data_IF_386929957524
#
_entry.id   IF_386929957524
#
_cell.length_a   1.000
_cell.length_b   1.000
_cell.length_c   1.000
_cell.angle_alpha   90.00
_cell.angle_beta   90.00
_cell.angle_gamma   90.00
#
_symmetry.space_group_name_H-M   'P 1'
#
loop_
_entity.id
_entity.type
_entity.pdbx_description
1 polymer ?
#
# COMPACT_ATOMS: atom_id res chain seq x y z
N UNK A 1 5.00 12.40 0.14
CA UNK A 1 4.87 10.95 0.48
C UNK A 1 5.96 10.37 0.30
N UNK A 2 7.06 10.23 0.89
CA UNK A 2 8.03 9.30 0.73
C UNK A 2 7.96 7.28 0.88
N UNK A 3 7.98 6.35 0.22
CA UNK A 3 7.80 5.29 -0.08
C UNK A 3 9.46 4.65 0.81
N UNK A 4 8.96 3.29 1.74
CA UNK A 4 10.16 2.81 2.54
C UNK A 4 11.24 2.27 2.01
N UNK A 5 12.27 2.72 1.84
CA UNK A 5 13.87 3.04 1.72
C UNK A 5 14.65 1.93 2.06
N UNK A 6 14.20 1.25 3.12
CA UNK A 6 15.55 0.48 3.81
C UNK A 6 14.79 -0.04 4.72
N UNK A 7 15.13 -1.64 4.71
CA UNK A 7 14.63 -2.90 5.11
C UNK A 7 15.77 -3.37 5.12
N UNK A 8 16.15 -3.97 6.13
CA UNK A 8 17.42 -4.86 6.07
C UNK A 8 17.52 -6.41 5.85
N UNK A 9 17.87 -7.04 4.90
CA UNK A 9 17.28 -8.03 4.77
C UNK A 9 16.12 -8.52 4.09
N UNK A 10 16.37 -10.07 3.46
CA UNK A 10 15.09 -9.80 2.27
C UNK A 10 13.71 -10.31 3.61
N UNK A 11 12.97 -9.43 3.71
CA UNK A 11 11.74 -8.85 4.44
C UNK A 11 10.45 -9.37 3.37
N UNK A 12 9.61 -10.45 4.19
CA UNK A 12 8.13 -10.36 4.16
C UNK A 12 8.06 -10.72 5.18
N UNK A 13 7.05 -9.10 5.19
CA UNK A 13 6.37 -9.12 6.06
C UNK A 13 4.54 -9.14 6.00
N UNK A 14 3.80 -9.19 7.05
CA UNK A 14 2.46 -8.84 6.76
C UNK A 14 2.15 -8.21 7.94
N UNK A 15 0.95 -7.41 7.82
CA UNK A 15 -0.16 -6.57 8.73
C UNK A 15 -1.65 -7.03 8.34
N UNK A 16 -2.35 -7.04 9.27
CA UNK A 16 -3.59 -7.08 9.25
C UNK A 16 -4.18 -7.13 10.40
N UNK A 17 -5.75 -6.40 10.31
CA UNK A 17 -6.53 -5.84 11.11
C UNK A 17 -7.69 -5.59 11.39
N UNK A 18 -8.72 -5.50 12.38
CA UNK A 18 -9.89 -5.22 12.13
C UNK A 18 -9.69 -4.00 13.15
N UNK A 19 -11.58 -3.44 13.13
CA UNK A 19 -11.38 -2.54 13.83
C UNK A 19 -13.10 -2.02 13.54
N UNK A 20 -13.30 -0.76 14.87
CA UNK A 20 -14.10 -0.08 14.87
C UNK A 20 -15.09 0.12 13.31
N UNK A 21 -16.42 0.10 13.18
CA UNK A 21 -17.07 0.22 11.84
C UNK A 21 -16.93 -0.75 10.40
N UNK A 22 -16.73 -1.65 11.07
CA UNK A 22 -16.07 -3.10 10.67
C UNK A 22 -15.15 -3.18 9.17
N UNK A 23 -14.34 -1.87 9.47
CA UNK A 23 -12.39 -1.31 9.21
C UNK A 23 -11.80 -2.77 9.20
N UNK A 24 -11.41 -2.63 8.07
CA UNK A 24 -10.41 -4.40 7.58
C UNK A 24 -9.31 -4.00 6.99
N UNK A 25 -8.17 -4.17 7.88
CA UNK A 25 -7.08 -3.15 6.89
C UNK A 25 -5.95 -4.58 6.63
N UNK A 26 -5.13 -4.88 5.47
CA UNK A 26 -4.10 -5.67 5.28
C UNK A 26 -3.49 -5.34 4.22
N UNK A 27 -2.11 -5.39 4.93
CA UNK A 27 -0.73 -5.22 3.99
C UNK A 27 0.26 -6.37 4.00
N UNK A 28 0.96 -6.57 2.95
CA UNK A 28 1.49 -7.18 2.76
C UNK A 28 2.95 -6.52 1.63
N UNK A 29 4.03 -6.60 2.71
CA UNK A 29 5.50 -5.98 2.03
C UNK A 29 6.57 -7.18 1.91
N UNK A 30 7.07 -6.97 0.53
CA UNK A 30 8.29 -8.17 0.05
C UNK A 30 9.41 -7.03 -0.23
N UNK A 31 10.32 -7.41 0.26
CA UNK A 31 11.16 -6.52 -0.08
C UNK A 31 12.58 -7.72 -0.46
N UNK A 32 13.23 -7.78 -1.58
CA UNK A 32 14.42 -8.45 -1.45
C UNK A 32 15.76 -7.99 -1.84
N UNK A 33 17.12 -8.10 -1.16
CA UNK A 33 18.03 -7.44 -1.37
C UNK A 33 18.89 -8.49 -2.32
N UNK A 34 18.78 -8.29 -3.57
CA UNK A 34 19.97 -9.01 -4.28
C UNK A 34 21.08 -7.79 -4.86
N UNK A 35 21.47 -8.16 -5.80
CA UNK A 35 22.32 -6.81 -6.62
C UNK A 35 21.63 -5.77 -6.66
N UNK A 36 20.34 -5.51 -7.00
CA UNK A 36 19.58 -4.59 -6.49
C UNK A 36 18.55 -4.67 -5.99
N UNK A 37 18.35 -3.63 -5.42
CA UNK A 37 17.02 -3.65 -4.10
C UNK A 37 15.73 -3.74 -4.70
N UNK A 38 14.82 -4.90 -4.10
CA UNK A 38 13.45 -4.83 -4.91
C UNK A 38 12.46 -4.47 -3.66
N UNK A 39 11.33 -3.53 -3.73
CA UNK A 39 10.50 -3.56 -2.99
C UNK A 39 9.14 -3.50 -3.80
N UNK A 40 8.20 -4.52 -3.14
CA UNK A 40 6.72 -4.90 -3.60
C UNK A 40 6.00 -4.30 -2.34
N UNK A 41 4.75 -3.48 -2.45
CA UNK A 41 3.91 -3.42 -1.23
C UNK A 41 2.24 -3.30 -1.98
N UNK A 42 1.72 -4.08 -1.05
CA UNK A 42 -0.28 -4.58 -1.81
C UNK A 42 -0.45 -4.47 -0.16
N UNK A 43 -1.07 -3.23 -0.70
CA UNK A 43 -2.27 -2.93 0.49
C UNK A 43 -4.17 -3.58 0.42
N UNK A 44 -4.96 -3.57 1.02
CA UNK A 44 -6.51 -3.44 1.24
C UNK A 44 -6.60 -2.67 2.54
N UNK A 45 -7.67 -1.91 2.24
CA UNK A 45 -8.22 -1.16 3.69
C UNK A 45 -9.48 -0.87 3.05
N UNK A 46 -10.66 -1.58 4.02
CA UNK A 46 -12.14 -0.97 4.04
C UNK A 46 -12.87 -1.01 5.13
N UNK A 47 -13.94 -0.02 4.98
CA UNK A 47 -14.35 0.38 6.33
C UNK A 47 -16.14 0.94 6.01
N UNK A 48 -17.25 0.71 7.04
CA UNK A 48 -18.14 0.97 6.52
C UNK A 48 -18.31 2.74 7.37
N UNK A 49 -17.23 3.07 7.57
CA UNK A 49 -16.76 4.33 8.16
C UNK A 49 -17.96 5.30 9.58
N UNK A 50 -17.69 6.36 10.15
CA UNK A 50 -18.32 6.48 10.97
C UNK A 50 -19.60 7.22 10.91
N UNK A 51 -19.72 8.05 9.67
CA UNK A 51 -20.84 9.21 9.71
C UNK A 51 -21.35 7.93 8.23
N UNK A 52 -22.91 8.45 7.59
CA UNK A 52 -23.90 7.95 6.75
C UNK A 52 -23.22 7.56 5.51
N UNK A 53 -23.21 6.62 5.10
CA UNK A 53 -22.54 6.78 3.38
C UNK A 53 -20.70 7.14 3.70
N UNK A 54 -20.38 6.92 4.70
CA UNK A 54 -18.79 6.59 4.39
C UNK A 54 -17.86 5.46 4.00
N UNK A 55 -18.44 4.97 3.97
CA UNK A 55 -18.00 3.69 3.19
C UNK A 55 -17.05 3.84 2.18
N UNK A 56 -15.58 3.04 2.36
CA UNK A 56 -14.63 3.38 1.80
C UNK A 56 -14.38 1.86 0.98
N UNK A 57 -13.65 1.40 -0.08
CA UNK A 57 -12.59 0.42 -0.15
C UNK A 57 -11.63 0.69 -0.54
N UNK A 58 -10.58 0.78 -0.70
CA UNK A 58 -9.03 1.52 -0.81
C UNK A 58 -8.17 -0.39 -1.39
N UNK A 59 -7.63 -0.03 -2.66
CA UNK A 59 -6.60 -0.73 -2.84
C UNK A 59 -5.40 -0.38 -3.32
N UNK A 60 -4.23 -0.48 -2.68
CA UNK A 60 -3.35 0.16 -3.28
C UNK A 60 -2.21 -0.44 -3.40
N UNK A 61 -1.31 -0.16 -4.13
CA UNK A 61 0.44 -1.80 -4.97
C UNK A 61 1.25 -0.22 -5.27
N UNK A 62 2.23 -0.72 -4.67
CA UNK A 62 3.34 -0.02 -5.06
C UNK A 62 4.40 -0.99 -5.30
N UNK A 63 5.71 -0.41 -6.25
CA UNK A 63 7.10 -1.28 -6.58
C UNK A 63 7.94 -0.38 -6.95
N UNK A 64 8.72 -0.76 -6.10
CA UNK A 64 10.15 -0.12 -6.20
C UNK A 64 11.31 -1.03 -6.17
N UNK A 65 12.50 -0.30 -7.02
CA UNK A 65 13.61 -0.76 -7.69
C UNK A 65 14.50 0.42 -7.51
N UNK A 66 15.56 -0.35 -6.82
CA UNK A 66 16.66 0.63 -6.83
C UNK A 66 17.38 -0.09 -6.98
N UNK A 67 18.59 0.20 -7.87
CA UNK A 67 19.81 -0.22 -8.44
C UNK A 67 21.68 0.43 -7.97
N UNK A 68 22.50 0.06 -8.47
CA UNK A 68 24.04 0.90 -8.57
C UNK A 68 24.74 0.28 -9.71
N UNK A 69 24.91 1.17 -10.56
CA UNK A 69 25.80 0.95 -11.91
C UNK A 69 27.02 1.29 -11.75
N UNK A 70 28.08 0.30 -12.50
CA UNK A 70 29.44 0.85 -12.07
C UNK A 70 29.96 2.44 -11.80
N UNK A 71 30.33 2.64 -10.90
CA UNK A 71 31.03 3.97 -10.05
C UNK A 71 29.71 4.29 -8.71
N UNK A 72 29.55 5.47 -8.30
CA UNK A 72 28.82 6.05 -7.59
C UNK A 72 27.13 6.38 -7.85
N UNK A 73 27.49 5.79 -9.33
CA UNK A 73 25.79 6.25 -9.86
C UNK A 73 24.47 5.36 -9.13
N UNK A 74 23.51 6.20 -8.87
CA UNK A 74 22.05 5.34 -8.10
C UNK A 74 20.99 5.72 -9.16
N UNK A 75 20.16 4.34 -9.17
CA UNK A 75 18.92 4.70 -10.08
C UNK A 75 18.07 3.94 -8.92
N UNK A 76 16.88 5.00 -9.30
CA UNK A 76 15.33 4.38 -8.72
C UNK A 76 14.47 4.41 -9.23
N UNK A 77 13.35 3.73 -9.87
CA UNK A 77 12.00 3.49 -10.59
C UNK A 77 10.98 2.87 -9.34
N UNK A 78 9.98 3.88 -9.16
CA UNK A 78 9.09 3.39 -8.21
C UNK A 78 7.54 3.30 -9.28
N UNK A 79 6.40 2.81 -9.20
CA UNK A 79 5.35 2.82 -9.19
C UNK A 79 4.25 2.59 -8.34
N UNK A 80 3.19 3.19 -8.12
CA UNK A 80 2.00 2.97 -7.72
C UNK A 80 0.66 3.16 -8.11
N UNK A 81 0.22 1.96 -8.10
CA UNK A 81 -1.51 1.82 -8.54
C UNK A 81 -2.22 2.20 -6.99
N UNK A 82 -3.35 2.82 -7.11
CA UNK A 82 -4.29 3.18 -6.21
C UNK A 82 -5.62 3.10 -7.18
N UNK A 83 -6.46 1.56 -6.42
CA UNK A 83 -7.99 1.98 -7.00
C UNK A 83 -9.13 2.58 -5.65
N UNK A 84 -9.60 3.28 -5.68
CA UNK A 84 -10.47 3.24 -3.91
C UNK A 84 -12.30 3.70 -4.84
N UNK A 85 -12.70 2.97 -4.11
CA UNK A 85 -14.09 3.27 -3.78
C UNK A 85 -14.59 3.73 -2.51
N UNK A 86 -15.52 4.99 -2.75
CA UNK A 86 -16.00 5.50 -1.91
C UNK A 86 -17.67 5.36 -1.68
N UNK A 87 -18.19 5.54 -0.82
CA UNK A 87 -19.76 5.57 -0.36
C UNK A 87 -20.52 6.71 -1.68
N UNK A 88 -21.63 6.13 -2.31
CA UNK A 88 -21.75 7.66 -3.09
C UNK A 88 -22.87 7.96 -2.01
N UNK A 89 -23.35 9.28 -1.80
CA UNK A 89 -23.63 9.81 -0.98
C UNK A 89 -25.67 10.04 -1.35
N UNK A 90 -25.63 8.68 -1.03
CA UNK A 90 -26.94 8.18 -1.03
C UNK A 90 -28.29 9.18 -0.40
N UNK A 91 -28.69 10.19 -1.12
CA UNK A 91 -29.99 10.63 -0.74
C UNK A 91 -30.73 10.10 -1.33
N UNK A 92 -31.57 9.15 -0.66
CA UNK A 92 -32.53 8.27 -0.76
C UNK A 92 -33.54 9.04 -0.34
N UNK A 93 -34.56 10.18 -1.18
CA UNK A 93 -35.22 10.97 -0.91
C UNK A 93 -36.50 9.91 -0.85
N UNK A 94 -37.20 9.21 0.25
CA UNK A 94 -38.82 9.09 0.18
C UNK A 94 -39.73 9.84 0.16
#
# INVERSE_FOLDING_TARGET
>A
MVTKSDSPNNVLAYQAGIGSFKKVHWILIIAAICTSQFISTFGFNASDGHRFNANHKNIRSSIKLKGKNFGNQRWLISSIISKSFNGQPGFFLC
#
